data_IF_993729844153
#
_entry.id   IF_993729844153
#
_cell.length_a   1.000
_cell.length_b   1.000
_cell.length_c   1.000
_cell.angle_alpha   90.00
_cell.angle_beta   90.00
_cell.angle_gamma   90.00
#
_symmetry.space_group_name_H-M   'P 1'
#
loop_
_entity.id
_entity.type
_entity.pdbx_description
1 polymer ?
#
# COMPACT_ATOMS: atom_id res chain seq x y z
N UNK A 1 22.25 -19.58 -3.85
CA UNK A 1 21.15 -18.20 -4.50
C UNK A 1 21.23 -17.21 -3.43
N UNK A 2 21.69 -16.31 -3.87
CA UNK A 2 21.44 -14.45 -3.39
C UNK A 2 20.87 -13.90 -3.58
N UNK A 3 19.79 -12.95 -3.16
CA UNK A 3 18.38 -12.24 -3.29
C UNK A 3 18.46 -10.84 -2.89
N UNK A 4 18.28 -10.37 -3.62
CA UNK A 4 18.70 -8.56 -3.63
C UNK A 4 16.96 -8.03 -3.58
N UNK A 5 16.81 -7.68 -2.73
CA UNK A 5 15.28 -6.68 -2.73
C UNK A 5 15.30 -5.36 -2.45
N UNK A 6 14.79 -4.70 -3.21
CA UNK A 6 15.18 -3.27 -3.31
C UNK A 6 13.48 -2.61 -2.02
N UNK A 7 14.11 -1.93 -1.06
CA UNK A 7 13.87 -2.37 0.11
C UNK A 7 13.71 -0.63 0.35
N UNK A 8 13.97 0.51 -0.46
CA UNK A 8 14.00 2.06 -0.28
C UNK A 8 12.47 2.41 0.37
N UNK A 9 11.50 1.68 1.00
CA UNK A 9 10.52 1.74 0.85
C UNK A 9 9.88 1.39 2.72
N UNK A 10 10.93 0.71 3.01
CA UNK A 10 11.39 0.60 4.58
C UNK A 10 11.71 1.91 5.10
N UNK A 11 12.52 2.83 4.49
CA UNK A 11 12.57 4.11 5.28
C UNK A 11 11.88 5.47 5.27
N UNK A 12 10.25 5.37 4.88
CA UNK A 12 9.67 6.09 5.03
C UNK A 12 8.00 5.48 5.65
N UNK A 13 7.06 6.11 6.16
CA UNK A 13 6.40 6.37 6.90
C UNK A 13 5.70 4.58 6.28
N UNK A 14 5.08 3.86 6.56
CA UNK A 14 4.34 2.77 6.10
C UNK A 14 3.28 2.70 5.48
N UNK A 15 3.58 2.86 4.12
CA UNK A 15 2.20 2.73 3.04
C UNK A 15 1.89 1.10 2.59
N UNK A 16 0.63 0.98 1.93
CA UNK A 16 0.31 -0.69 1.72
C UNK A 16 1.59 -1.46 1.02
N UNK A 17 2.21 -0.48 -0.22
CA UNK A 17 3.80 -1.15 -0.83
C UNK A 17 5.06 -0.95 0.27
N UNK A 18 4.61 -0.57 1.11
CA UNK A 18 5.94 -0.79 2.84
C UNK A 18 5.36 -1.53 3.61
N UNK A 19 4.43 -2.10 3.86
CA UNK A 19 3.84 -2.66 4.54
C UNK A 19 4.00 -4.63 4.18
N UNK A 20 3.61 -4.33 2.54
CA UNK A 20 3.66 -5.45 1.91
C UNK A 20 5.46 -5.39 1.81
N UNK A 21 6.14 -4.90 1.37
CA UNK A 21 7.83 -5.20 0.76
C UNK A 21 8.01 -5.86 2.58
N UNK A 22 7.74 -5.26 3.85
CA UNK A 22 7.89 -5.54 5.08
C UNK A 22 7.53 -7.05 5.56
N UNK A 23 6.16 -7.37 5.07
CA UNK A 23 5.82 -8.41 5.52
C UNK A 23 6.48 -9.61 4.23
N UNK A 24 6.74 -9.48 3.36
CA UNK A 24 7.18 -10.47 2.37
C UNK A 24 8.77 -10.58 2.78
N UNK A 25 9.28 -9.37 3.62
CA UNK A 25 10.76 -9.53 3.53
C UNK A 25 10.95 -10.59 5.25
N UNK A 26 10.23 -10.36 6.23
CA UNK A 26 10.05 -11.16 7.14
C UNK A 26 9.27 -12.40 6.85
N UNK A 27 8.34 -12.95 6.12
CA UNK A 27 8.28 -14.09 5.85
C UNK A 27 8.98 -15.05 4.85
N UNK A 28 9.86 -14.28 3.73
CA UNK A 28 10.94 -15.02 3.52
C UNK A 28 11.96 -15.57 3.96
N UNK A 29 12.03 -15.10 5.17
CA UNK A 29 13.15 -15.69 6.11
C UNK A 29 13.18 -17.14 6.33
N UNK A 30 11.53 -17.22 6.05
CA UNK A 30 10.99 -18.16 6.86
C UNK A 30 11.09 -19.41 5.97
N UNK A 31 11.31 -19.16 4.70
CA UNK A 31 11.46 -19.96 3.71
C UNK A 31 12.94 -20.00 2.98
N UNK A 32 13.32 -18.94 2.98
CA UNK A 32 14.74 -19.09 2.23
C UNK A 32 15.52 -19.72 3.14
N UNK A 33 16.53 -20.86 2.67
CA UNK A 33 17.15 -22.07 3.76
C UNK A 33 18.26 -21.26 4.38
N UNK A 34 19.23 -20.41 3.97
CA UNK A 34 19.96 -19.37 4.42
C UNK A 34 19.68 -17.84 4.81
N UNK A 35 18.98 -17.74 5.98
CA UNK A 35 19.01 -16.31 5.82
C UNK A 35 19.91 -15.32 5.12
N UNK A 36 21.66 -15.31 5.84
CA UNK A 36 22.39 -15.06 5.52
C UNK A 36 22.52 -14.09 3.62
N UNK A 37 21.69 -15.15 3.02
CA UNK A 37 20.91 -15.03 1.06
C UNK A 37 20.69 -13.87 0.72
N UNK A 38 19.87 -13.26 1.46
CA UNK A 38 18.66 -12.14 1.58
C UNK A 38 19.90 -10.52 1.73
N UNK A 39 19.65 -10.13 1.00
CA UNK A 39 20.03 -8.45 0.79
C UNK A 39 19.14 -7.48 0.47
N UNK A 40 19.23 -6.56 2.02
CA UNK A 40 18.07 -4.98 1.28
C UNK A 40 18.68 -4.47 0.41
N UNK A 41 18.45 -3.54 -0.39
CA UNK A 41 19.27 -2.61 -1.13
C UNK A 41 18.38 -1.03 -0.75
N UNK A 42 19.28 -0.64 0.09
CA UNK A 42 18.94 0.60 0.36
C UNK A 42 19.96 1.55 0.05
N UNK A 43 19.16 3.13 0.46
CA UNK A 43 19.91 4.40 0.39
C UNK A 43 20.92 4.38 1.19
N UNK A 44 20.53 4.06 2.41
CA UNK A 44 20.71 3.91 4.06
C UNK A 44 20.75 2.56 4.93
N UNK A 45 21.56 2.69 6.05
CA UNK A 45 21.15 1.48 6.99
C UNK A 45 19.60 1.02 7.29
N UNK A 46 18.69 0.14 6.95
CA UNK A 46 17.95 0.06 7.65
C UNK A 46 17.44 -0.31 9.33
N UNK A 47 16.50 -0.15 9.75
CA UNK A 47 16.32 -0.31 11.19
C UNK A 47 15.93 -1.38 11.12
N UNK A 48 15.49 -2.29 10.02
CA UNK A 48 14.87 -3.85 9.94
C UNK A 48 16.06 -5.04 9.84
N UNK A 49 16.82 -5.28 11.03
CA UNK A 49 17.48 -6.15 11.13
C UNK A 49 16.70 -7.76 11.49
N UNK A 50 17.11 -8.68 10.70
CA UNK A 50 18.99 -8.86 10.74
C UNK A 50 19.07 -9.23 9.34
N UNK A 51 18.88 -8.56 8.39
CA UNK A 51 19.16 -8.85 7.17
C UNK A 51 20.53 -8.01 6.43
N UNK A 52 21.36 -8.52 5.80
CA UNK A 52 22.33 -7.81 5.21
C UNK A 52 21.85 -6.82 4.58
N UNK A 53 22.67 -5.34 4.26
CA UNK A 53 21.72 -4.12 3.82
C UNK A 53 23.04 -4.21 2.40
N UNK A 54 22.61 -4.07 1.50
CA UNK A 54 23.46 -3.53 0.39
C UNK A 54 22.97 -2.08 0.46
N UNK A 55 24.48 -1.30 1.25
CA UNK A 55 24.17 0.58 0.91
C UNK A 55 24.25 0.64 -0.51
N UNK A 56 23.30 1.60 -0.95
CA UNK A 56 23.91 2.20 -2.72
C UNK A 56 23.77 3.97 -1.76
N UNK A 57 24.33 4.35 -1.65
CA UNK A 57 24.72 5.88 -1.06
C UNK A 57 23.69 6.81 -2.32
N UNK A 58 22.67 7.49 -2.08
CA UNK A 58 22.43 8.75 -2.81
C UNK A 58 22.74 9.87 -2.66
N UNK A 59 24.05 10.11 -3.73
CA UNK A 59 24.63 10.97 -4.08
C UNK A 59 24.45 12.20 -4.64
N UNK A 60 22.44 12.27 -4.79
CA UNK A 60 21.73 13.32 -5.54
C UNK A 60 20.18 13.71 -4.83
N UNK A 61 20.53 13.81 -3.31
CA UNK A 61 19.11 13.50 -2.55
C UNK A 61 18.01 15.12 -3.26
N UNK A 62 18.25 15.89 -3.91
CA UNK A 62 17.37 17.14 -4.18
C UNK A 62 16.89 16.36 -5.62
N UNK A 63 17.54 15.86 -6.47
CA UNK A 63 16.89 15.85 -8.08
C UNK A 63 15.82 14.04 -7.53
N UNK A 64 14.65 14.06 -7.23
CA UNK A 64 13.75 13.27 -6.96
C UNK A 64 14.50 11.84 -7.19
N UNK A 65 14.11 10.23 -6.15
CA UNK A 65 14.75 9.33 -6.20
C UNK A 65 14.83 8.62 -7.15
N UNK A 66 14.39 9.15 -8.42
CA UNK A 66 14.58 8.36 -9.66
C UNK A 66 16.23 8.15 -10.19
N UNK A 67 16.65 9.33 -9.92
CA UNK A 67 17.97 9.71 -10.39
C UNK A 67 19.08 8.24 -9.55
N UNK A 68 18.60 7.77 -8.24
CA UNK A 68 19.44 6.58 -7.90
C UNK A 68 19.04 5.36 -8.55
N UNK A 69 18.46 4.53 -8.97
CA UNK A 69 17.91 3.70 -10.12
C UNK A 69 19.15 2.75 -10.62
N UNK A 70 19.67 4.29 -11.92
CA UNK A 70 20.72 3.81 -12.75
C UNK A 70 21.79 3.40 -11.85
N UNK A 71 22.21 3.95 -10.97
CA UNK A 71 23.41 3.58 -9.98
C UNK A 71 23.24 1.96 -9.49
N UNK A 72 21.77 1.62 -8.75
CA UNK A 72 21.25 1.03 -8.13
C UNK A 72 21.89 -0.56 -9.32
N UNK A 73 21.47 -0.38 -10.41
CA UNK A 73 21.35 -1.10 -11.23
C UNK A 73 22.54 -1.52 -11.57
N UNK A 74 23.56 -0.32 -11.70
CA UNK A 74 25.28 -0.66 -12.31
C UNK A 74 25.92 -1.53 -10.61
N UNK A 75 25.82 -1.00 -9.58
CA UNK A 75 26.31 -2.10 -8.51
C UNK A 75 25.85 -2.84 -8.46
N UNK A 76 24.42 -3.40 -8.29
CA UNK A 76 23.97 -4.89 -8.52
C UNK A 76 24.84 -5.66 -9.31
N UNK A 77 24.71 -5.42 -10.57
CA UNK A 77 25.26 -5.51 -12.05
C UNK A 77 27.24 -6.05 -11.92
N UNK A 78 27.72 -5.74 -10.57
CA UNK A 78 29.16 -5.68 -10.09
C UNK A 78 29.15 -6.86 -8.69
N UNK A 79 27.67 -6.99 -8.32
CA UNK A 79 27.63 -7.79 -6.75
C UNK A 79 27.31 -9.52 -7.31
N UNK A 80 28.06 -9.96 -6.55
CA UNK A 80 27.13 -11.80 -6.26
C UNK A 80 25.60 -12.16 -5.94
N UNK A 81 24.95 -10.87 -6.07
CA UNK A 81 23.38 -10.97 -6.25
C UNK A 81 23.13 -12.50 -7.44
N UNK A 82 21.90 -13.10 -7.58
CA UNK A 82 21.83 -14.16 -7.99
C UNK A 82 20.06 -13.38 -8.89
N UNK A 83 19.63 -13.51 -7.58
CA UNK A 83 17.95 -12.36 -8.27
C UNK A 83 17.98 -11.33 -7.37
N UNK A 84 17.14 -10.35 -8.28
CA UNK A 84 17.01 -8.92 -7.86
C UNK A 84 15.11 -8.95 -7.53
N UNK A 85 14.80 -8.92 -6.50
CA UNK A 85 13.20 -8.54 -6.60
C UNK A 85 12.76 -6.67 -6.08
N UNK A 86 12.38 -6.25 -7.08
CA UNK A 86 11.53 -5.06 -6.90
C UNK A 86 9.83 -4.84 -6.63
N UNK A 87 9.44 -5.12 -4.81
CA UNK A 87 7.91 -5.16 -4.58
C UNK A 87 7.46 -3.65 -4.45
N UNK A 88 8.23 -2.42 -5.03
CA UNK A 88 8.04 -1.01 -5.05
C UNK A 88 7.30 -0.75 -6.48
N UNK A 89 7.44 -1.08 -7.78
CA UNK A 89 7.70 -0.46 -8.90
C UNK A 89 8.46 0.28 -8.79
N UNK A 90 9.32 0.72 -8.85
CA UNK A 90 10.73 1.51 -8.71
C UNK A 90 11.28 1.54 -10.30
N UNK A 91 11.26 2.46 -10.80
CA UNK A 91 12.17 2.35 -11.86
C UNK A 91 13.30 1.90 -12.28
N UNK A 92 13.26 1.20 -13.43
CA UNK A 92 14.64 0.54 -13.79
C UNK A 92 15.19 0.19 -15.11
N UNK A 93 16.35 1.41 -15.94
CA UNK A 93 16.45 1.80 -16.70
C UNK A 93 17.08 0.91 -17.75
N UNK A 94 18.26 -0.02 -17.19
CA UNK A 94 18.76 -0.57 -17.98
C UNK A 94 18.63 -2.62 -17.20
N UNK A 95 18.94 -3.30 -18.06
CA UNK A 95 18.69 -4.88 -17.76
C UNK A 95 19.57 -4.99 -16.63
N UNK A 96 19.48 -6.06 -15.86
CA UNK A 96 20.34 -6.70 -14.47
C UNK A 96 21.21 -7.89 -15.79
N UNK A 97 21.81 -7.89 -14.88
CA UNK A 97 22.37 -8.97 -15.04
C UNK A 97 22.20 -10.74 -14.55
N UNK A 98 21.53 -10.30 -12.72
CA UNK A 98 21.11 -10.90 -12.51
C UNK A 98 19.44 -11.14 -12.92
N UNK A 99 18.89 -12.27 -12.28
CA UNK A 99 17.30 -12.05 -12.64
C UNK A 99 16.68 -11.08 -11.86
N UNK A 100 15.84 -11.52 -12.73
CA UNK A 100 14.97 -9.73 -11.87
C UNK A 100 13.17 -10.24 -12.41
N UNK A 101 12.94 -9.82 -11.13
CA UNK A 101 11.80 -9.60 -10.72
C UNK A 101 10.60 -8.53 -10.08
N UNK A 102 9.66 -8.07 -10.88
CA UNK A 102 8.95 -6.97 -10.30
C UNK A 102 7.36 -7.27 -9.97
N UNK A 103 7.09 -6.99 -8.73
CA UNK A 103 5.68 -6.91 -8.01
C UNK A 103 4.76 -5.80 -8.90
N UNK A 104 3.87 -5.70 -9.21
CA UNK A 104 3.15 -4.74 -9.51
C UNK A 104 1.80 -4.81 -9.34
N UNK A 105 1.63 -3.94 -7.98
CA UNK A 105 0.41 -3.41 -7.72
C UNK A 105 -0.59 -3.04 -8.23
N UNK A 106 -0.30 -2.06 -9.11
CA UNK A 106 -1.78 -1.25 -9.52
C UNK A 106 -0.76 -0.29 -11.01
N UNK A 107 -1.87 -0.42 -12.32
CA UNK A 107 -1.04 0.59 -12.81
C UNK A 107 -2.21 1.48 -13.02
N UNK A 108 -2.85 2.18 -12.20
CA UNK A 108 -4.07 3.31 -11.99
C UNK A 108 -3.40 4.11 -12.37
N UNK A 109 -2.23 4.91 -12.75
CA UNK A 109 -1.72 5.96 -13.34
C UNK A 109 -1.95 6.12 -14.93
N UNK A 110 -2.23 4.52 -15.62
CA UNK A 110 -2.28 4.39 -16.51
C UNK A 110 -3.91 4.45 -17.19
N UNK A 111 -5.20 3.81 -16.05
CA UNK A 111 -6.25 3.60 -16.38
C UNK A 111 -7.17 4.87 -16.05
N UNK A 112 -6.74 5.22 -15.15
CA UNK A 112 -7.32 6.30 -14.37
C UNK A 112 -6.06 7.98 -14.34
N UNK A 113 -5.86 8.16 -14.90
CA UNK A 113 -4.61 9.19 -14.89
C UNK A 113 -5.05 10.34 -14.76
N UNK A 114 -6.07 11.01 -14.40
CA UNK A 114 -7.23 12.29 -13.59
C UNK A 114 -7.20 11.76 -12.28
N UNK A 115 -7.08 10.88 -11.86
CA UNK A 115 -7.14 10.13 -10.14
C UNK A 115 -5.45 10.46 -9.91
N UNK A 116 -4.46 11.42 -10.72
CA UNK A 116 -2.85 11.27 -10.46
C UNK A 116 -2.86 12.81 -10.66
N UNK A 117 -1.18 13.24 -10.43
CA UNK A 117 -1.06 14.29 -10.40
C UNK A 117 -0.29 14.19 -12.06
N UNK A 118 -0.20 15.13 -12.48
CA UNK A 118 0.23 15.29 -14.20
C UNK A 118 1.85 14.88 -14.51
N UNK A 119 2.67 15.38 -13.49
CA UNK A 119 4.36 15.24 -13.29
C UNK A 119 4.14 13.73 -12.98
N UNK A 120 3.57 12.69 -12.16
CA UNK A 120 3.53 11.30 -11.88
C UNK A 120 2.98 10.80 -13.46
N UNK A 121 1.94 11.30 -14.11
CA UNK A 121 1.50 10.30 -15.21
C UNK A 121 3.05 10.69 -16.21
N UNK A 122 2.77 11.76 -16.30
CA UNK A 122 4.41 12.22 -17.58
C UNK A 122 4.74 11.29 -17.19
N UNK A 123 5.27 10.90 -15.79
CA UNK A 123 6.95 10.18 -15.57
C UNK A 123 6.82 8.50 -15.78
N UNK A 124 5.59 8.23 -15.54
CA UNK A 124 5.28 6.83 -15.83
C UNK A 124 5.04 6.21 -16.87
N UNK A 125 4.18 7.19 -17.67
CA UNK A 125 4.68 7.09 -18.89
C UNK A 125 5.64 6.59 -19.89
N UNK A 126 6.41 7.47 -19.35
CA UNK A 126 8.20 7.26 -19.88
C UNK A 126 8.62 6.33 -19.53
N UNK A 127 8.88 5.84 -18.01
CA UNK A 127 9.90 4.53 -16.90
C UNK A 127 9.34 3.89 -17.21
N UNK A 128 7.99 3.29 -16.78
CA UNK A 128 7.25 2.18 -16.29
C UNK A 128 7.26 1.18 -17.65
N UNK A 129 6.97 1.49 -18.56
CA UNK A 129 7.10 0.53 -19.68
C UNK A 129 8.34 -0.15 -20.09
N UNK A 130 9.84 0.60 -19.57
CA UNK A 130 11.05 0.90 -19.80
C UNK A 130 11.26 -0.46 -18.48
N UNK A 131 10.72 -0.32 -17.27
CA UNK A 131 10.67 -1.06 -16.10
C UNK A 131 10.01 -2.56 -16.80
N UNK A 132 8.94 -2.57 -16.90
CA UNK A 132 8.44 -3.75 -17.41
C UNK A 132 9.05 -4.66 -18.35
N UNK A 133 9.68 -3.97 -19.47
CA UNK A 133 10.70 -4.82 -20.15
C UNK A 133 11.91 -5.18 -19.60
N UNK A 134 12.24 -4.74 -18.94
CA UNK A 134 13.53 -5.28 -18.78
C UNK A 134 13.42 -6.36 -17.06
N UNK A 135 12.32 -6.62 -16.84
CA UNK A 135 12.29 -7.68 -15.76
C UNK A 135 11.89 -8.98 -16.65
N UNK A 136 12.40 -10.05 -16.00
CA UNK A 136 12.56 -11.13 -16.60
C UNK A 136 11.57 -11.79 -16.34
N UNK A 137 10.82 -11.93 -14.96
CA UNK A 137 8.94 -11.93 -14.66
C UNK A 137 8.15 -11.41 -13.85
N UNK A 138 7.32 -10.65 -13.99
CA UNK A 138 6.17 -10.26 -13.24
C UNK A 138 5.57 -10.56 -12.16
N UNK A 139 5.23 -9.99 -10.94
CA UNK A 139 4.41 -10.61 -10.21
C UNK A 139 3.09 -9.43 -10.03
N UNK A 140 1.91 -10.06 -10.55
CA UNK A 140 0.66 -9.77 -10.37
C UNK A 140 -0.17 -9.68 -9.21
N UNK A 141 -0.22 -8.65 -8.55
CA UNK A 141 -1.00 -8.57 -7.07
C UNK A 141 -3.07 -9.32 -7.58
N UNK A 142 -2.87 -9.42 -8.80
CA UNK A 142 -4.46 -9.88 -8.68
C UNK A 142 -4.42 -10.31 -10.23
N UNK A 143 -5.55 -11.19 -10.43
CA UNK A 143 -6.05 -11.15 -12.45
C UNK A 143 -6.23 -10.16 -12.38
N UNK A 144 -6.94 -9.16 -12.04
CA UNK A 144 -6.99 -8.19 -12.51
C UNK A 144 -6.02 -7.00 -13.05
N UNK A 145 -5.12 -7.00 -12.27
CA UNK A 145 -3.75 -6.47 -12.36
C UNK A 145 -3.08 -6.85 -13.72
N UNK A 146 -3.14 -8.32 -13.98
CA UNK A 146 -2.76 -9.10 -14.70
C UNK A 146 -3.10 -8.94 -16.46
N UNK A 147 -4.12 -8.91 -16.23
CA UNK A 147 -5.32 -8.38 -17.26
C UNK A 147 -4.76 -6.72 -17.81
N UNK A 148 -4.67 -6.16 -17.17
CA UNK A 148 -4.23 -4.51 -17.50
C UNK A 148 -2.78 -4.43 -17.65
N UNK A 149 -1.68 -5.40 -17.34
CA UNK A 149 -0.70 -5.19 -17.40
C UNK A 149 -0.35 -5.84 -19.37
N UNK A 150 -1.50 -6.81 -19.84
CA UNK A 150 -1.62 -7.77 -20.81
C UNK A 150 -2.18 -6.73 -21.72
N UNK A 151 -3.37 -6.04 -21.41
CA UNK A 151 -4.26 -5.14 -22.33
C UNK A 151 -3.14 -4.08 -22.84
N UNK A 152 -2.71 -3.02 -21.61
CA UNK A 152 -2.31 -1.73 -21.74
C UNK A 152 -0.99 -1.94 -22.02
N UNK A 153 -0.15 -3.02 -21.99
CA UNK A 153 1.51 -3.54 -22.17
C UNK A 153 1.84 -4.29 -23.21
N UNK A 154 0.70 -5.03 -23.82
CA UNK A 154 0.99 -6.09 -24.48
C UNK A 154 2.60 -7.11 -23.89
N UNK A 155 2.30 -7.69 -23.04
CA UNK A 155 3.33 -8.57 -22.28
C UNK A 155 3.06 -10.21 -22.59
N UNK A 156 3.71 -10.77 -22.16
CA UNK A 156 3.54 -11.77 -22.70
C UNK A 156 3.08 -12.41 -21.20
N UNK A 157 2.18 -13.43 -21.57
CA UNK A 157 1.11 -14.15 -20.17
C UNK A 157 2.33 -14.90 -19.28
N UNK A 158 2.92 -15.83 -20.16
CA UNK A 158 4.13 -16.41 -19.46
C UNK A 158 4.99 -15.45 -18.78
N UNK A 159 4.90 -14.14 -18.70
CA UNK A 159 5.86 -13.39 -18.32
C UNK A 159 5.51 -13.09 -16.66
N UNK A 160 3.88 -12.98 -16.31
CA UNK A 160 2.97 -12.27 -15.73
C UNK A 160 2.79 -13.37 -14.79
N UNK A 161 3.37 -13.90 -13.52
CA UNK A 161 2.45 -14.61 -12.63
C UNK A 161 1.43 -13.88 -11.27
N UNK A 162 0.41 -14.44 -10.96
CA UNK A 162 0.03 -13.95 -10.35
C UNK A 162 -0.16 -14.48 -8.82
N UNK A 163 0.60 -13.45 -8.06
CA UNK A 163 0.91 -14.07 -6.49
C UNK A 163 -0.23 -12.90 -5.79
N UNK A 164 -1.33 -13.39 -5.07
CA UNK A 164 -2.55 -12.20 -4.13
C UNK A 164 -1.59 -12.20 -2.77
N UNK A 165 -1.81 -10.37 -2.56
CA UNK A 165 -1.20 -9.98 -1.08
C UNK A 165 -2.02 -10.52 -0.15
N UNK A 166 -1.40 -10.55 1.17
CA UNK A 166 -1.93 -11.18 2.07
C UNK A 166 -2.24 -10.63 3.27
N UNK A 167 -3.37 -10.18 4.17
CA UNK A 167 -3.59 -9.70 5.03
C UNK A 167 -2.30 -9.89 6.17
N UNK A 168 -2.11 -8.71 6.88
CA UNK A 168 -1.04 -8.80 7.87
C UNK A 168 -1.81 -9.55 9.18
N UNK A 169 -0.67 -11.10 9.98
CA UNK A 169 -1.29 -11.69 11.07
C UNK A 169 -1.91 -10.64 12.53
N UNK A 170 -1.55 -9.19 12.59
CA UNK A 170 -2.18 -8.55 13.11
C UNK A 170 -3.61 -8.49 13.05
N UNK A 171 -4.33 -8.69 12.21
CA UNK A 171 -5.28 -8.57 12.00
C UNK A 171 -6.00 -9.69 12.21
N UNK A 172 -6.64 -10.38 13.18
CA UNK A 172 -6.96 -11.11 13.86
C UNK A 172 -8.41 -10.60 15.06
N UNK A 173 -9.20 -11.44 15.39
CA UNK A 173 -10.55 -11.12 16.17
C UNK A 173 -9.66 -11.10 17.68
N UNK A 174 -10.26 -9.53 18.43
CA UNK A 174 -9.89 -9.58 19.43
C UNK A 174 -10.96 -9.82 20.74
N UNK A 175 -10.00 -9.99 22.12
CA UNK A 175 -11.01 -10.61 22.97
C UNK A 175 -11.79 -9.20 23.17
N UNK A 176 -12.81 -9.40 24.06
CA UNK A 176 -13.51 -8.04 24.99
C UNK A 176 -12.69 -6.86 25.81
N UNK A 177 -11.82 -6.99 26.15
CA UNK A 177 -10.92 -6.41 26.85
C UNK A 177 -10.01 -5.71 26.09
N UNK A 178 -9.34 -6.40 24.90
CA UNK A 178 -8.55 -5.73 24.02
C UNK A 178 -9.92 -4.51 22.88
N UNK A 179 -10.25 -4.78 23.10
CA UNK A 179 -11.76 -3.59 21.92
C UNK A 179 -12.00 -3.16 22.75
N UNK A 180 -12.26 -3.14 24.37
CA UNK A 180 -12.79 -1.90 25.26
C UNK A 180 -11.68 -1.20 25.41
N UNK A 181 -10.32 -1.35 25.38
CA UNK A 181 -9.19 -0.36 25.31
C UNK A 181 -9.06 0.55 24.33
N UNK A 182 -9.51 -0.50 22.79
CA UNK A 182 -9.50 0.47 21.89
C UNK A 182 -10.46 1.50 21.70
N UNK A 183 -11.40 0.49 22.57
CA UNK A 183 -12.87 2.23 22.06
C UNK A 183 -12.60 2.93 22.89
N UNK A 184 -12.07 2.72 24.09
CA UNK A 184 -11.98 4.18 25.17
C UNK A 184 -11.11 4.72 25.07
N UNK A 185 -10.21 4.47 24.17
CA UNK A 185 -8.49 5.31 23.39
C UNK A 185 -8.89 5.56 22.46
N UNK A 186 -10.09 6.10 21.30
CA UNK A 186 -10.47 6.82 20.79
C UNK A 186 -11.50 7.25 20.75
N UNK A 187 -12.47 7.00 22.11
CA UNK A 187 -13.89 7.12 22.17
C UNK A 187 -14.77 6.96 21.10
N UNK A 188 -15.00 5.21 20.87
CA UNK A 188 -15.97 5.24 19.88
C UNK A 188 -16.55 3.57 20.65
N UNK A 189 -17.07 4.50 21.71
CA UNK A 189 -18.23 3.36 22.65
C UNK A 189 -19.95 3.73 22.06
N UNK A 190 -19.88 3.62 20.42
CA UNK A 190 -21.36 3.78 19.26
C UNK A 190 -21.13 3.31 18.42
N UNK A 191 -22.70 2.86 18.05
CA UNK A 191 -22.29 2.35 16.16
C UNK A 191 -21.75 3.31 15.55
N UNK A 192 -21.34 2.52 14.70
CA UNK A 192 -20.27 3.37 13.24
C UNK A 192 -20.14 2.61 12.09
N UNK A 193 -20.02 3.07 11.52
CA UNK A 193 -19.48 2.45 10.05
C UNK A 193 -18.14 2.77 9.90
N UNK A 194 -17.12 2.21 9.71
CA UNK A 194 -16.00 2.32 9.57
C UNK A 194 -15.06 2.51 7.93
N UNK A 195 -14.63 3.66 7.63
CA UNK A 195 -13.88 3.68 6.41
C UNK A 195 -12.46 3.61 6.75
N UNK A 196 -11.27 3.09 6.05
CA UNK A 196 -10.00 3.00 6.79
C UNK A 196 -9.33 3.70 4.93
N UNK A 197 -8.96 4.83 4.54
CA UNK A 197 -8.07 5.10 3.64
C UNK A 197 -7.97 6.77 3.68
N UNK A 198 -6.37 6.65 3.03
CA UNK A 198 -6.00 8.40 3.03
C UNK A 198 -7.39 9.35 1.97
N UNK A 199 -7.49 10.53 2.14
CA UNK A 199 -8.53 11.10 1.48
C UNK A 199 -8.31 11.67 -0.28
N UNK A 200 -8.83 10.50 -0.90
CA UNK A 200 -8.18 11.13 -2.06
C UNK A 200 -9.37 10.33 -3.29
N UNK A 201 -9.37 11.63 -4.26
CA UNK A 201 -10.76 11.17 -4.94
C UNK A 201 -10.55 9.43 -5.43
N UNK A 202 -9.79 9.17 -6.12
CA UNK A 202 -9.74 7.51 -6.05
C UNK A 202 -10.25 6.71 -5.62
N UNK A 203 -10.44 7.01 -4.12
CA UNK A 203 -11.12 5.92 -3.35
C UNK A 203 -12.85 6.57 -2.60
N UNK A 204 -13.22 7.44 -3.79
CA UNK A 204 -14.30 7.56 -3.85
C UNK A 204 -15.54 8.21 -2.88
N UNK A 205 -14.47 8.79 -1.22
CA UNK A 205 -15.35 8.95 -0.18
C UNK A 205 -16.26 9.69 -0.30
N UNK A 206 -16.31 10.92 -1.10
CA UNK A 206 -17.65 11.61 -1.31
C UNK A 206 -18.62 10.88 -1.82
N UNK A 207 -18.89 9.93 -2.47
CA UNK A 207 -20.09 8.82 -2.75
C UNK A 207 -20.70 7.76 -1.25
N UNK A 208 -19.29 7.85 -0.43
CA UNK A 208 -19.72 6.78 1.06
C UNK A 208 -20.14 8.08 1.72
N UNK A 209 -19.83 9.64 1.81
CA UNK A 209 -20.53 10.64 2.41
C UNK A 209 -22.13 11.30 2.39
N UNK A 210 -22.09 10.90 0.84
CA UNK A 210 -23.88 10.93 0.39
C UNK A 210 -24.49 9.97 0.26
N UNK A 211 -23.98 8.32 0.55
CA UNK A 211 -24.82 7.49 1.08
C UNK A 211 -24.79 7.18 2.29
N UNK A 212 -24.29 8.01 3.30
CA UNK A 212 -24.42 8.05 5.01
C UNK A 212 -24.83 9.08 4.98
N UNK A 213 -25.27 10.66 4.19
CA UNK A 213 -26.89 11.31 4.43
C UNK A 213 -27.68 10.74 4.45
N UNK A 214 -28.59 9.60 3.78
CA UNK A 214 -28.95 8.93 3.59
C UNK A 214 -29.72 8.60 4.83
N UNK A 215 -28.61 7.88 5.44
CA UNK A 215 -28.85 6.84 6.79
C UNK A 215 -29.31 8.16 8.02
N UNK A 216 -28.52 9.16 7.87
CA UNK A 216 -29.04 10.24 9.01
C UNK A 216 -29.64 10.87 8.81
N UNK A 217 -30.60 10.82 7.69
CA UNK A 217 -32.05 11.39 7.21
C UNK A 217 -32.96 10.43 7.62
N UNK A 218 -32.52 9.14 7.77
CA UNK A 218 -33.70 7.98 8.32
C UNK A 218 -33.46 8.36 9.82
N UNK A 219 -33.08 9.10 10.10
CA UNK A 219 -32.48 9.16 12.29
C UNK A 219 -31.85 7.58 12.31
N UNK A 220 -30.96 6.98 11.69
CA UNK A 220 -30.47 5.65 11.92
C UNK A 220 -29.29 6.33 12.98
N UNK A 221 -29.20 5.79 14.55
CA UNK A 221 -28.03 6.27 15.26
C UNK A 221 -26.93 5.72 14.91
N UNK A 222 -26.48 6.15 14.06
CA UNK A 222 -24.99 5.51 14.01
C UNK A 222 -24.08 6.94 13.31
N UNK A 223 -22.98 6.67 13.80
CA UNK A 223 -21.64 7.29 12.80
C UNK A 223 -20.72 7.09 11.74
N UNK A 224 -20.10 7.67 10.67
CA UNK A 224 -19.34 7.78 10.56
C UNK A 224 -18.24 7.67 10.62
N UNK A 225 -16.82 6.75 10.57
CA UNK A 225 -15.77 6.98 11.36
C UNK A 225 -15.13 7.11 10.19
N UNK A 226 -14.00 7.86 10.01
CA UNK A 226 -13.23 7.85 8.64
C UNK A 226 -11.95 8.22 8.96
N UNK A 227 -10.63 7.02 9.15
CA UNK A 227 -9.58 6.73 9.09
C UNK A 227 -8.27 7.14 7.59
N UNK A 228 -7.68 7.73 8.34
CA UNK A 228 -6.88 8.37 7.23
C UNK A 228 -6.26 9.44 6.54
N UNK A 229 -5.47 10.15 6.37
CA UNK A 229 -4.56 11.15 6.35
C UNK A 229 -5.62 12.21 5.28
N UNK A 230 -5.52 13.20 5.13
CA UNK A 230 -5.84 14.53 4.38
C UNK A 230 -5.09 13.76 3.14
N UNK A 231 -5.09 13.52 1.90
CA UNK A 231 -4.52 13.38 0.50
C UNK A 231 -4.26 14.38 -0.39
N UNK A 232 -4.78 14.52 -1.47
CA UNK A 232 -5.49 16.00 -2.58
C UNK A 232 -6.53 15.78 -2.45
N UNK A 233 -6.44 16.70 -3.08
CA UNK A 233 -8.64 17.45 -3.57
C UNK A 233 -9.44 16.84 -2.42
N UNK A 234 -9.13 17.09 -1.11
CA UNK A 234 -9.93 16.84 -0.22
C UNK A 234 -11.12 18.19 -0.07
N UNK A 235 -10.86 19.07 -0.51
CA UNK A 235 -11.93 20.25 0.26
C UNK A 235 -12.79 19.85 -0.11
N UNK A 236 -13.46 19.73 -1.60
CA UNK A 236 -14.52 19.33 -1.45
C UNK A 236 -15.88 18.38 -0.74
N UNK A 237 -15.11 17.58 -0.11
CA UNK A 237 -15.41 16.79 0.59
C UNK A 237 -15.72 17.32 2.03
N UNK A 238 -15.35 18.31 2.75
CA UNK A 238 -15.25 19.41 3.97
C UNK A 238 -16.35 20.33 3.53
N UNK A 239 -16.24 21.05 2.59
CA UNK A 239 -17.44 22.09 1.98
C UNK A 239 -18.81 21.18 1.79
N UNK A 240 -18.97 20.04 1.11
CA UNK A 240 -20.09 19.42 1.48
C UNK A 240 -20.90 18.59 2.87
N UNK A 241 -19.83 18.63 3.70
CA UNK A 241 -20.33 18.42 5.28
C UNK A 241 -20.18 19.40 5.93
N UNK A 242 -20.20 20.50 5.59
CA UNK A 242 -20.60 21.79 6.49
C UNK A 242 -21.87 22.25 5.32
N UNK A 243 -22.06 22.23 4.56
CA UNK A 243 -23.05 22.56 3.88
C UNK A 243 -24.31 21.92 4.21
N UNK A 244 -24.04 20.82 4.52
CA UNK A 244 -24.69 19.59 4.97
C UNK A 244 -25.55 19.58 6.66
N UNK A 245 -24.18 20.12 7.19
CA UNK A 245 -24.53 19.85 8.71
C UNK A 245 -24.27 18.52 9.44
N UNK A 246 -23.39 17.97 8.78
CA UNK A 246 -23.09 16.32 8.76
C UNK A 246 -22.00 16.57 9.98
N UNK A 247 -20.98 17.55 10.27
CA UNK A 247 -19.91 17.49 11.24
C UNK A 247 -20.27 16.95 12.39
N UNK A 248 -21.70 16.34 13.24
CA UNK A 248 -21.58 15.83 14.51
C UNK A 248 -21.96 14.32 14.01
N UNK A 249 -22.43 13.78 12.87
CA UNK A 249 -22.18 12.34 12.34
C UNK A 249 -20.94 11.72 11.86
N UNK A 250 -20.03 12.21 11.23
CA UNK A 250 -19.06 11.63 10.41
C UNK A 250 -17.64 12.73 11.85
N UNK A 251 -16.63 11.31 11.95
CA UNK A 251 -15.78 11.67 12.72
C UNK A 251 -14.34 11.36 12.31
N UNK A 252 -13.53 12.55 12.20
CA UNK A 252 -12.03 11.75 10.96
C UNK A 252 -11.63 11.95 12.17
N UNK A 253 -10.60 11.10 12.39
CA UNK A 253 -9.75 10.44 13.35
C UNK A 253 -8.17 10.83 12.44
N UNK A 254 -8.25 11.08 11.56
CA UNK A 254 -6.90 11.48 10.80
C UNK A 254 -5.75 10.20 11.02
N UNK A 255 -4.86 10.24 11.66
CA UNK A 255 -3.69 9.24 11.56
C UNK A 255 -4.12 8.06 12.93
N UNK A 256 -4.63 6.67 12.45
CA UNK A 256 -4.60 5.95 13.99
C UNK A 256 -3.41 4.95 13.33
N UNK A 257 -2.36 4.40 14.52
CA UNK A 257 -1.22 3.71 14.26
C UNK A 257 -1.58 2.22 13.57
N UNK A 258 -1.06 1.73 12.79
CA UNK A 258 -0.83 0.75 12.24
C UNK A 258 -1.46 -0.47 13.62
N UNK A 259 -0.80 -0.45 14.59
CA UNK A 259 -1.06 -1.64 15.31
C UNK A 259 -2.31 -1.47 16.28
N UNK A 260 -3.30 -0.14 15.93
CA UNK A 260 -4.50 -0.08 16.99
C UNK A 260 -4.88 -0.19 15.43
N UNK A 261 -5.30 -0.34 14.34
CA UNK A 261 -6.66 -0.83 12.84
C UNK A 261 -7.43 -1.72 13.00
N UNK A 262 -6.48 -3.06 13.80
CA UNK A 262 -7.31 -4.82 14.00
C UNK A 262 -8.20 -4.07 14.95
N UNK A 263 -8.01 -2.83 16.20
CA UNK A 263 -9.11 -3.04 16.79
C UNK A 263 -10.32 -2.47 16.31
N UNK A 264 -10.55 -1.16 15.53
CA UNK A 264 -11.23 -0.46 14.67
C UNK A 264 -11.92 -1.22 14.08
N UNK A 265 -11.27 -2.28 13.29
CA UNK A 265 -11.63 -3.51 12.43
C UNK A 265 -12.75 -4.55 13.05
N UNK A 266 -11.71 -5.02 14.87
CA UNK A 266 -12.86 -5.41 15.82
C UNK A 266 -14.39 -4.28 16.33
N UNK A 267 -14.41 -3.41 15.99
CA UNK A 267 -15.40 -2.79 16.95
C UNK A 267 -16.36 -2.12 15.87
N UNK A 268 -16.34 -1.52 14.51
CA UNK A 268 -17.11 -1.48 13.61
C UNK A 268 -18.20 -2.79 13.39
N UNK A 269 -17.85 -4.10 12.96
CA UNK A 269 -18.51 -5.29 13.27
C UNK A 269 -19.46 -5.62 14.34
N UNK A 270 -20.07 -4.36 15.17
CA UNK A 270 -20.89 -4.70 16.88
C UNK A 270 -22.06 -4.77 16.33
N UNK A 271 -22.49 -4.92 14.86
CA UNK A 271 -24.19 -5.85 14.88
C UNK A 271 -23.94 -6.89 14.31
N UNK A 272 -24.05 -8.10 14.86
CA UNK A 272 -25.29 -8.98 15.07
C UNK A 272 -26.57 -8.39 15.25
N UNK A 273 -26.90 -8.62 14.04
CA UNK A 273 -28.63 -8.86 14.16
C UNK A 273 -28.91 -10.18 14.21
N UNK A 274 -28.73 -10.25 15.69
CA UNK A 274 -29.73 -11.85 15.69
C UNK A 274 -31.00 -11.26 15.70
N UNK A 275 -31.57 -11.65 15.18
CA UNK A 275 -32.70 -12.03 14.77
C UNK A 275 -33.17 -12.85 15.56
N UNK A 276 -33.62 -12.88 16.88
CA UNK A 276 -34.20 -13.78 18.01
C UNK A 276 -35.49 -13.12 18.96
N UNK A 277 -36.59 -12.95 18.56
CA UNK A 277 -38.00 -12.57 19.06
C UNK A 277 -38.42 -11.39 18.35
N UNK A 278 -39.43 -11.90 17.20
CA UNK A 278 -40.82 -11.45 16.86
C UNK A 278 -41.22 -12.99 16.95
#
# INVERSE_FOLDING_TARGET
>A
MKIGIIAETLNTPSTGIGNYTKNLINDLKNVVPKKDSIYLINHNKTAFPPFQDLIIPNYFPIVKTYSWYPYVTRKIRKSDIDIVHNPTQTPTFFKFKQKYILTVHDISVFTNPETHTMSRVLLHKVLFPKTLKTADKIIAVSKHTKYELIKYFNLPEDKITVIYEAADSIFKPLNKEDKQTIADKYNLNYPFILYVGTLEPRKNIFALIKAFEIIINKNINYKLVIVGKKGWKYKEIFEYIQKKNLHKSIIFTDYIPYADLPGLYNLHSRKHITHSEI
#
